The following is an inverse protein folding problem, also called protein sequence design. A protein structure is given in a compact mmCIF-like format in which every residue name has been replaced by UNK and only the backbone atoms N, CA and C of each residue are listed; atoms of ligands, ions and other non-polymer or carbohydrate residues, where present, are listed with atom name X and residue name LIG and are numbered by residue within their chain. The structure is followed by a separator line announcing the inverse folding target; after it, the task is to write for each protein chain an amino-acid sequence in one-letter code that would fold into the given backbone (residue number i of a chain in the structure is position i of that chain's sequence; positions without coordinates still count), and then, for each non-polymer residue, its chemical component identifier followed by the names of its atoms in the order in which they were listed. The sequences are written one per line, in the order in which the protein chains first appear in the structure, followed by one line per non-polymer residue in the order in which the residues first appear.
data_IF_467975548795
#
_entry.id   IF_467975548795
#
_cell.length_a   1.000
_cell.length_b   1.000
_cell.length_c   1.000
_cell.angle_alpha   90.00
_cell.angle_beta   90.00
_cell.angle_gamma   90.00
#
_symmetry.space_group_name_H-M   'P 1'
#
loop_
_entity.id
_entity.type
_entity.pdbx_description
1 polymer ?
#
# COMPACT_ATOMS: atom_id res chain seq x y z
N UNK A 1 -20.49 -10.15 -32.81
CA UNK A 1 -19.08 -9.53 -32.69
C UNK A 1 -19.15 -7.89 -32.22
N UNK A 2 -19.91 -7.02 -32.39
CA UNK A 2 -20.20 -5.49 -32.14
C UNK A 2 -20.53 -5.58 -30.34
N UNK A 3 -21.40 -6.07 -30.29
CA UNK A 3 -22.38 -6.54 -28.83
C UNK A 3 -21.14 -7.31 -27.59
N UNK A 4 -20.02 -7.89 -28.00
CA UNK A 4 -19.21 -8.36 -26.88
C UNK A 4 -18.02 -7.09 -27.12
N UNK A 5 -17.90 -6.49 -27.77
CA UNK A 5 -16.62 -5.09 -27.86
C UNK A 5 -17.27 -4.07 -27.38
N UNK A 6 -18.68 -4.12 -27.38
CA UNK A 6 -19.40 -2.75 -26.31
C UNK A 6 -19.14 -3.40 -25.16
N UNK A 7 -19.43 -4.70 -24.93
CA UNK A 7 -19.48 -5.42 -23.32
C UNK A 7 -18.29 -5.22 -22.55
N UNK A 8 -16.87 -5.83 -23.42
CA UNK A 8 -15.82 -5.37 -23.46
C UNK A 8 -15.16 -4.01 -22.65
N UNK A 9 -15.86 -3.49 -23.69
CA UNK A 9 -15.37 -1.92 -23.37
C UNK A 9 -15.92 -1.23 -22.20
N UNK A 10 -17.34 -1.37 -21.80
CA UNK A 10 -18.27 -1.12 -20.41
C UNK A 10 -17.41 -1.60 -19.49
N UNK A 11 -16.97 -2.83 -19.09
CA UNK A 11 -16.66 -3.82 -18.52
C UNK A 11 -15.28 -2.99 -17.85
N UNK A 12 -14.01 -2.71 -18.52
CA UNK A 12 -12.63 -2.23 -18.81
C UNK A 12 -13.12 -0.37 -17.86
N UNK A 13 -14.10 0.28 -18.41
CA UNK A 13 -14.31 1.55 -17.98
C UNK A 13 -14.66 1.33 -16.57
N UNK A 14 -15.45 0.51 -15.83
CA UNK A 14 -15.95 0.12 -15.13
C UNK A 14 -14.98 -0.52 -13.77
N UNK A 15 -14.15 -1.54 -14.23
CA UNK A 15 -12.78 -1.64 -13.53
C UNK A 15 -11.88 -0.22 -13.58
N UNK A 16 -11.79 0.05 -14.70
CA UNK A 16 -11.01 1.38 -13.96
C UNK A 16 -11.53 2.63 -13.52
N UNK A 17 -12.58 2.61 -13.08
CA UNK A 17 -13.71 4.09 -12.10
C UNK A 17 -13.51 3.14 -10.51
N UNK A 18 -13.87 1.69 -11.11
CA UNK A 18 -12.95 0.94 -9.87
C UNK A 18 -11.74 1.33 -8.84
N UNK A 19 -11.09 1.24 -9.79
CA UNK A 19 -10.13 1.24 -9.66
C UNK A 19 -9.17 2.56 -9.05
N UNK A 20 -9.54 3.72 -9.63
CA UNK A 20 -9.56 5.45 -9.26
C UNK A 20 -10.31 5.34 -7.83
N UNK A 21 -11.92 4.73 -7.64
CA UNK A 21 -12.21 4.84 -6.32
C UNK A 21 -11.03 4.39 -4.86
N UNK A 22 -10.92 3.15 -5.47
CA UNK A 22 -10.35 2.70 -4.36
C UNK A 22 -8.80 3.31 -3.76
N UNK A 23 -8.25 3.48 -4.98
CA UNK A 23 -6.39 4.54 -4.95
C UNK A 23 -6.68 5.67 -4.14
N UNK A 24 -8.55 6.46 -4.59
CA UNK A 24 -8.54 7.67 -3.49
C UNK A 24 -8.77 7.46 -2.06
N UNK A 25 -9.32 6.78 -1.64
CA UNK A 25 -9.81 5.58 -0.56
C UNK A 25 -8.08 5.38 -0.27
N UNK A 26 -7.73 4.89 -0.13
CA UNK A 26 -6.61 4.69 0.38
C UNK A 26 -5.40 5.85 0.58
N UNK A 27 -5.36 6.54 -0.52
CA UNK A 27 -4.76 7.94 -0.48
C UNK A 27 -5.11 8.84 0.51
N UNK A 28 -6.36 9.16 1.02
CA UNK A 28 -7.44 9.60 1.41
C UNK A 28 -6.98 8.98 3.28
N UNK A 29 -7.13 7.99 3.29
CA UNK A 29 -7.13 7.22 4.39
C UNK A 29 -5.14 7.56 5.04
N UNK A 30 -4.87 6.89 4.34
CA UNK A 30 -3.29 7.61 4.65
C UNK A 30 -2.88 8.95 4.87
N UNK A 31 -3.42 10.05 4.44
CA UNK A 31 -3.28 11.70 4.07
C UNK A 31 -4.02 11.39 5.65
N UNK A 32 -5.18 11.07 5.93
CA UNK A 32 -5.77 12.11 6.78
C UNK A 32 -4.90 11.18 8.28
N UNK A 33 -4.09 10.06 8.29
CA UNK A 33 -3.29 9.10 9.53
C UNK A 33 -1.81 10.13 9.44
N UNK A 34 -1.38 10.54 8.55
CA UNK A 34 0.08 10.94 7.99
C UNK A 34 -0.48 12.83 8.72
N UNK A 35 -1.63 13.28 8.49
CA UNK A 35 -1.78 14.54 8.63
C UNK A 35 -2.19 14.42 10.39
N UNK A 36 -2.60 13.73 10.83
CA UNK A 36 -2.67 13.54 12.59
C UNK A 36 -1.51 13.33 13.15
N UNK A 37 -0.63 12.66 12.87
CA UNK A 37 1.02 11.90 12.56
C UNK A 37 1.80 13.05 12.70
N UNK A 38 1.42 14.77 12.29
CA UNK A 38 2.08 15.73 11.74
C UNK A 38 3.42 15.50 11.03
N UNK A 39 2.91 14.31 9.50
CA UNK A 39 3.92 14.31 8.56
C UNK A 39 3.86 15.42 8.14
N UNK A 40 4.93 16.35 7.65
CA UNK A 40 4.73 17.73 7.17
C UNK A 40 4.77 17.95 5.80
N UNK A 41 5.00 16.34 4.44
CA UNK A 41 4.82 15.64 3.37
C UNK A 41 3.93 14.85 3.30
N UNK A 42 2.72 14.70 4.69
CA UNK A 42 1.36 14.14 4.20
C UNK A 42 0.69 13.67 2.58
N UNK A 43 0.58 14.72 2.24
CA UNK A 43 0.11 14.75 0.34
C UNK A 43 0.69 14.28 -0.49
N UNK A 44 1.99 13.38 0.30
CA UNK A 44 2.23 12.16 -0.96
C UNK A 44 1.61 10.97 -0.80
N UNK A 45 0.79 11.10 0.11
CA UNK A 45 -0.27 9.83 -0.03
C UNK A 45 -1.02 10.08 -1.39
N UNK A 46 -1.15 11.05 -1.98
CA UNK A 46 -1.91 11.13 -3.60
C UNK A 46 -1.34 11.28 -5.00
N UNK A 47 0.16 10.36 -4.49
CA UNK A 47 1.29 10.20 -5.49
C UNK A 47 1.49 8.44 -5.41
N UNK A 48 0.91 7.94 -6.78
CA UNK A 48 0.89 6.68 -6.97
C UNK A 48 2.63 6.11 -6.17
N UNK A 49 3.26 6.39 -6.52
CA UNK A 49 4.59 5.96 -5.87
C UNK A 49 5.33 6.67 -4.95
N UNK A 50 4.64 7.43 -4.43
CA UNK A 50 5.09 8.19 -3.26
C UNK A 50 4.26 8.08 -2.33
N UNK A 51 2.89 7.49 -2.18
CA UNK A 51 1.83 7.07 -1.02
C UNK A 51 3.25 6.23 -0.26
N UNK A 52 3.62 5.11 -1.10
CA UNK A 52 4.42 4.21 -0.07
C UNK A 52 5.59 4.72 1.14
N UNK A 53 5.96 5.93 0.53
CA UNK A 53 6.53 6.92 1.72
C UNK A 53 5.89 6.91 2.44
N UNK A 54 5.00 7.73 2.47
CA UNK A 54 3.82 8.12 3.54
C UNK A 54 3.18 7.24 4.30
N UNK A 55 2.79 5.45 3.76
CA UNK A 55 2.49 4.39 4.85
C UNK A 55 4.07 4.13 5.60
N UNK A 56 5.35 4.01 4.72
CA UNK A 56 6.40 3.55 5.61
C UNK A 56 6.47 4.93 7.01
N UNK A 57 6.15 5.84 6.47
CA UNK A 57 6.02 7.70 7.66
C UNK A 57 4.95 6.83 8.77
N UNK A 58 3.88 7.06 8.24
CA UNK A 58 2.80 6.37 9.35
C UNK A 58 3.67 5.17 10.18
N UNK A 59 3.82 4.51 10.03
CA UNK A 59 4.27 3.24 11.07
C UNK A 59 5.48 3.34 11.46
N UNK A 60 6.56 4.28 11.08
CA UNK A 60 7.59 3.97 11.54
C UNK A 60 8.07 4.28 12.97
N UNK A 61 7.27 4.94 13.92
CA UNK A 61 7.26 4.41 15.22
C UNK A 61 7.22 2.95 15.79
N UNK A 62 6.66 2.13 15.01
CA UNK A 62 6.20 0.54 15.24
C UNK A 62 7.23 -0.46 14.67
N UNK A 63 8.24 0.17 13.70
CA UNK A 63 9.01 -0.86 13.42
C UNK A 63 10.33 -0.66 14.22
N UNK A 64 10.94 -1.50 13.75
CA UNK A 64 12.97 -1.65 15.09
C UNK A 64 13.39 -0.10 14.47
N UNK A 65 14.85 0.34 15.59
CA UNK A 65 15.20 1.35 15.38
C UNK A 65 16.36 1.30 14.22
N UNK A 66 16.82 -0.03 14.16
CA UNK A 66 17.52 -0.11 12.81
C UNK A 66 17.02 -0.33 11.26
N UNK A 67 15.55 -0.12 11.40
CA UNK A 67 14.59 -0.50 10.04
C UNK A 67 14.24 0.78 9.61
N UNK A 68 13.57 1.57 11.02
CA UNK A 68 12.45 2.88 10.82
C UNK A 68 13.28 4.12 9.57
N UNK A 69 14.24 4.03 9.75
CA UNK A 69 14.52 5.67 9.29
C UNK A 69 14.76 5.21 7.83
N UNK A 70 14.96 4.03 7.45
CA UNK A 70 14.80 3.38 5.90
C UNK A 70 13.74 3.05 5.51
N UNK A 71 13.18 2.20 6.17
CA UNK A 71 11.88 1.51 5.37
C UNK A 71 11.16 3.04 4.49
N UNK A 72 10.48 3.98 4.89
CA UNK A 72 9.90 4.83 3.58
C UNK A 72 10.48 4.80 2.55
N UNK A 73 11.63 5.59 2.32
CA UNK A 73 12.89 5.31 1.69
C UNK A 73 13.07 3.92 0.71
N UNK A 74 12.84 2.90 1.15
CA UNK A 74 13.04 1.51 0.63
C UNK A 74 11.79 1.24 -0.05
N UNK A 75 10.60 1.46 0.43
CA UNK A 75 9.35 1.28 0.00
C UNK A 75 9.15 1.69 -1.17
N UNK A 76 9.35 3.77 -1.28
CA UNK A 76 9.34 4.24 -2.40
C UNK A 76 10.61 3.55 -3.66
N UNK A 77 11.44 3.59 -2.89
CA UNK A 77 12.81 3.09 -4.00
C UNK A 77 12.34 1.80 -4.75
N UNK A 78 12.10 0.63 -4.12
CA UNK A 78 11.39 -0.55 -4.53
C UNK A 78 10.17 -0.25 -5.68
N UNK A 79 9.18 0.80 -5.14
CA UNK A 79 8.35 1.08 -5.97
C UNK A 79 8.62 1.95 -7.16
N UNK A 80 9.16 2.64 -7.41
CA UNK A 80 10.26 3.29 -8.26
C UNK A 80 10.96 2.27 -9.12
N UNK A 81 11.54 1.78 -9.07
CA UNK A 81 12.65 0.85 -9.18
C UNK A 81 12.30 -0.37 -10.43
N UNK A 82 10.37 -0.63 -9.86
CA UNK A 82 9.79 -1.17 -11.62
C UNK A 82 9.63 -0.79 -12.76
N UNK A 83 9.32 0.76 -12.47
CA UNK A 83 9.13 1.61 -14.01
C UNK A 83 10.32 1.05 -14.86
N UNK A 84 11.33 1.33 -14.59
CA UNK A 84 12.65 1.31 -15.87
C UNK A 84 12.87 -0.58 -16.08
N UNK A 85 12.49 -1.20 -14.77
CA UNK A 85 12.49 -2.55 -15.10
C UNK A 85 11.61 -2.97 -16.07
N UNK A 86 10.16 -2.46 -16.11
CA UNK A 86 9.17 -2.80 -17.09
C UNK A 86 9.49 -2.28 -17.99
N UNK A 87 10.58 -1.31 -18.87
CA UNK A 87 10.83 -1.17 -19.75
C UNK A 87 12.22 -2.03 -20.57
N UNK A 88 13.05 -2.13 -19.54
CA UNK A 88 14.26 -3.40 -19.35
C UNK A 88 13.95 -4.67 -20.14
N UNK A 89 12.85 -5.07 -19.61
CA UNK A 89 12.42 -6.51 -19.73
C UNK A 89 11.81 -6.57 -20.85
N UNK A 90 11.73 -5.68 -21.48
CA UNK A 90 11.13 -5.36 -23.08
C UNK A 90 12.21 -5.84 -24.20
N UNK A 91 13.50 -5.65 -23.64
CA UNK A 91 14.76 -5.61 -24.58
C UNK A 91 15.81 -6.76 -24.39
N UNK A 92 15.75 -7.06 -22.74
CA UNK A 92 16.47 -8.21 -22.58
C UNK A 92 15.32 -9.28 -21.15
N UNK A 93 14.64 -9.75 -22.08
CA UNK A 93 13.56 -10.66 -21.28
C UNK A 93 14.00 -11.02 -19.89
N UNK A 94 15.30 -11.87 -19.75
CA UNK A 94 15.93 -12.29 -18.47
C UNK A 94 15.27 -11.76 -17.31
N UNK A 95 15.52 -10.02 -17.37
CA UNK A 95 15.11 -9.44 -16.75
C UNK A 95 13.91 -9.82 -15.61
N UNK A 96 12.91 -10.20 -16.62
CA UNK A 96 11.56 -10.43 -15.75
C UNK A 96 11.89 -11.32 -14.44
N UNK A 97 13.12 -12.27 -14.01
CA UNK A 97 12.96 -12.75 -12.80
C UNK A 97 13.15 -12.05 -12.06
N UNK A 98 14.73 -10.81 -12.16
CA UNK A 98 14.98 -10.11 -10.75
C UNK A 98 13.11 -8.90 -10.76
N UNK A 99 12.33 -8.47 -11.75
CA UNK A 99 11.48 -7.88 -11.75
C UNK A 99 10.45 -8.08 -10.73
N UNK A 100 10.14 -9.89 -11.10
CA UNK A 100 9.35 -10.79 -10.28
C UNK A 100 9.87 -10.75 -8.57
N UNK A 101 11.33 -10.85 -8.48
CA UNK A 101 11.47 -11.06 -6.95
C UNK A 101 11.80 -9.43 -6.29
N UNK A 102 11.81 -8.51 -6.72
CA UNK A 102 11.71 -7.27 -6.42
C UNK A 102 10.16 -7.01 -6.38
N UNK A 103 8.90 -7.49 -7.04
CA UNK A 103 7.73 -7.37 -6.80
C UNK A 103 7.29 -8.01 -5.96
N UNK A 104 7.90 -9.27 -5.36
CA UNK A 104 7.39 -9.55 -4.33
C UNK A 104 7.53 -9.25 -3.09
N UNK A 105 9.25 -8.84 -2.99
CA UNK A 105 10.02 -7.67 -1.86
C UNK A 105 9.26 -6.44 -1.78
N UNK A 106 8.72 -6.01 -2.61
CA UNK A 106 7.43 -5.00 -2.97
C UNK A 106 6.23 -4.76 -1.72
N UNK A 107 5.50 -6.30 -2.46
CA UNK A 107 4.31 -6.92 -1.53
C UNK A 107 4.66 -7.19 -0.47
N UNK A 108 5.88 -8.09 0.13
CA UNK A 108 5.91 -8.61 1.34
C UNK A 108 5.90 -7.29 2.35
N UNK A 109 6.85 -5.93 1.98
CA UNK A 109 6.65 -5.31 2.93
C UNK A 109 5.65 -4.13 2.90
N UNK A 110 5.16 -3.79 1.93
CA UNK A 110 4.13 -3.51 1.92
C UNK A 110 2.86 -4.15 3.02
N UNK A 111 2.56 -5.34 2.89
CA UNK A 111 1.89 -6.22 3.94
C UNK A 111 2.41 -5.85 5.34
N UNK A 112 3.78 -5.68 5.25
CA UNK A 112 4.49 -5.80 6.47
C UNK A 112 3.90 -4.29 7.09
N UNK A 113 3.81 -3.31 6.36
CA UNK A 113 3.65 -1.93 7.10
C UNK A 113 1.75 -1.57 7.01
N UNK A 114 0.98 -2.15 6.33
CA UNK A 114 -0.08 -2.48 6.26
C UNK A 114 -0.30 -3.06 7.75
N UNK A 115 0.31 -4.07 8.23
CA UNK A 115 0.53 -4.81 8.99
C UNK A 115 0.33 -4.12 11.10
N UNK A 116 1.67 -3.30 10.55
CA UNK A 116 2.11 -1.89 11.35
C UNK A 116 1.04 -1.73 11.44
N UNK A 117 0.45 -0.61 10.45
CA UNK A 117 -1.08 0.19 10.53
C UNK A 117 -1.87 -0.41 11.14
N UNK A 118 -2.52 -1.68 10.90
CA UNK A 118 -3.60 -2.37 11.60
C UNK A 118 -3.24 -1.94 12.76
N UNK A 119 -1.98 -3.10 13.35
CA UNK A 119 -1.64 -2.90 14.89
C UNK A 119 -1.50 -1.93 15.56
N UNK A 120 -1.47 -0.60 14.69
CA UNK A 120 -1.41 0.87 15.22
C UNK A 120 -2.78 1.30 15.84
N UNK A 121 -4.00 0.88 14.76
CA UNK A 121 -5.09 1.52 14.99
C UNK A 121 -6.48 1.07 14.74
N UNK A 122 -6.18 -0.63 14.91
CA UNK A 122 -7.38 -1.51 14.63
C UNK A 122 -6.65 -2.53 15.89
N UNK A 123 -7.94 -2.82 16.71
CA UNK A 123 -8.39 -4.32 17.43
C UNK A 123 -8.02 -5.65 16.29
N UNK A 124 -8.74 -5.19 15.41
CA UNK A 124 -9.01 -6.82 14.46
C UNK A 124 -7.36 -6.68 13.77
N UNK A 125 -6.51 -6.48 13.80
CA UNK A 125 -5.28 -6.21 12.66
C UNK A 125 -5.43 -7.19 12.13
N UNK A 126 -4.65 -8.58 12.63
CA UNK A 126 -4.43 -9.68 12.23
C UNK A 126 -5.91 -10.14 11.48
N UNK A 127 -7.10 -9.92 11.37
CA UNK A 127 -8.16 -10.43 10.72
C UNK A 127 -7.90 -9.02 9.64
N UNK A 128 -7.87 -7.41 9.35
CA UNK A 128 -7.35 -6.93 8.53
C UNK A 128 -6.51 -7.60 7.75
N UNK A 129 -5.44 -7.73 8.11
CA UNK A 129 -4.41 -8.52 7.34
C UNK A 129 -4.73 -9.42 6.62
N UNK A 130 -4.93 -10.71 7.03
CA UNK A 130 -5.68 -11.68 6.48
C UNK A 130 -6.65 -11.60 5.53
N UNK A 131 -7.63 -10.90 5.51
CA UNK A 131 -8.58 -10.60 4.84
C UNK A 131 -8.09 -9.76 3.25
N UNK A 132 -6.81 -9.09 3.48
CA UNK A 132 -6.31 -8.25 2.45
C UNK A 132 -5.49 -8.67 1.71
N UNK A 133 -4.49 -9.92 2.65
CA UNK A 133 -4.35 -11.20 1.66
C UNK A 133 -5.23 -11.91 0.64
N UNK A 134 -6.18 -12.72 1.28
CA UNK A 134 -7.48 -13.12 0.72
C UNK A 134 -7.99 -12.20 -0.77
N UNK A 135 -8.15 -11.05 0.09
CA UNK A 135 -8.73 -10.27 -1.30
C UNK A 135 -7.49 -9.49 -2.39
N UNK A 136 -6.25 -9.77 -1.77
CA UNK A 136 -5.33 -9.31 -3.03
C UNK A 136 -4.93 -7.59 -2.52
N UNK A 137 -5.25 -7.26 -1.90
CA UNK A 137 -5.13 -5.71 -1.06
C UNK A 137 -6.38 -5.09 -0.90
N UNK A 138 -7.18 -5.27 -1.50
CA UNK A 138 -8.65 -4.86 -1.57
C UNK A 138 -9.09 -3.95 0.12
N UNK A 139 -9.35 -5.12 0.73
CA UNK A 139 -9.25 -4.94 1.89
C UNK A 139 -8.89 -3.94 2.62
N UNK A 140 -6.69 -4.15 2.18
CA UNK A 140 -6.27 -3.34 2.87
C UNK A 140 -6.24 -2.01 2.73
N UNK A 141 -6.27 -1.75 1.35
CA UNK A 141 -7.19 -0.19 0.65
C UNK A 141 -8.42 0.61 1.44
N UNK A 142 -9.79 -0.43 2.18
CA UNK A 142 -10.96 0.13 2.21
C UNK A 142 -10.54 0.11 4.27
N UNK A 143 -9.50 -0.87 4.43
CA UNK A 143 -9.27 -0.51 5.79
C UNK A 143 -8.94 0.69 6.15
N UNK A 144 -7.36 0.77 5.57
CA UNK A 144 -6.93 1.99 5.80
C UNK A 144 -7.93 3.09 5.60
N UNK A 145 -8.92 3.26 4.63
CA UNK A 145 -9.54 4.46 5.06
C UNK A 145 -10.30 4.09 6.37
N UNK A 146 -10.99 3.14 6.28
CA UNK A 146 -11.95 2.79 7.96
C UNK A 146 -11.09 3.51 9.08
N UNK A 147 -9.99 3.05 9.28
CA UNK A 147 -9.23 2.94 10.17
C UNK A 147 -8.79 4.72 10.71
N UNK A 148 -8.75 5.62 9.56
CA UNK A 148 -7.98 6.68 9.17
C UNK A 148 -8.18 7.56 10.82
N UNK A 149 -9.34 7.85 11.27
CA UNK A 149 -9.83 8.21 12.75
C UNK A 149 -10.03 7.15 13.83
N UNK A 150 -9.20 6.57 14.03
CA UNK A 150 -9.23 5.89 14.90
C UNK A 150 -7.94 6.18 15.86
N UNK A 151 -7.98 5.87 17.29
CA UNK A 151 -6.81 6.74 18.27
C UNK A 151 -6.11 5.60 18.03
N UNK A 152 -4.52 6.20 18.28
CA UNK A 152 -3.29 5.45 18.40
C UNK A 152 -3.31 4.04 19.63
N UNK A 153 -3.07 2.51 19.32
CA UNK A 153 -3.11 1.77 20.30
C UNK A 153 -1.50 1.61 20.57
N UNK A 154 -1.48 1.81 22.42
CA UNK A 154 0.10 1.47 23.32
C UNK A 154 0.41 0.30 22.19
N UNK A 155 1.72 0.33 21.85
CA UNK A 155 2.71 -0.77 21.47
C UNK A 155 2.93 -2.08 22.26
N UNK A 156 2.86 -1.67 23.47
CA UNK A 156 2.21 -3.10 24.23
C UNK A 156 1.31 -4.22 23.86
N UNK A 157 0.12 -3.72 23.19
CA UNK A 157 -0.92 -4.19 23.43
C UNK A 157 -1.06 -4.40 21.63
N UNK A 158 -0.15 -4.24 21.28
CA UNK A 158 -0.45 -4.44 19.84
C UNK A 158 0.17 -5.98 18.99
N UNK A 159 0.55 -6.25 19.72
CA UNK A 159 1.66 -8.12 19.61
C UNK A 159 0.90 -8.90 20.58
N UNK A 160 -0.04 -8.67 22.05
CA UNK A 160 -0.34 -9.51 22.73
C UNK A 160 -1.50 -10.50 22.53
N UNK A 161 -2.15 -10.42 20.93
CA UNK A 161 -3.11 -11.15 20.59
C UNK A 161 -2.82 -11.68 19.18
#
# INVERSE_FOLDING_TARGET
MEAIILLMFFFVLFIFAEGIALYLLFAFGLFRLASRNEIANAWLAFIPIAQYYTLGMVVWDRVSAGFRDVLPWLMIGLAAAQIPLMFLQMIFPPIVILSMLLSLTTIGLVLYALFELFGKYSDQYVILLVFSILTLGLVGVIATFVIRNNEERPVDQAHAA
#
